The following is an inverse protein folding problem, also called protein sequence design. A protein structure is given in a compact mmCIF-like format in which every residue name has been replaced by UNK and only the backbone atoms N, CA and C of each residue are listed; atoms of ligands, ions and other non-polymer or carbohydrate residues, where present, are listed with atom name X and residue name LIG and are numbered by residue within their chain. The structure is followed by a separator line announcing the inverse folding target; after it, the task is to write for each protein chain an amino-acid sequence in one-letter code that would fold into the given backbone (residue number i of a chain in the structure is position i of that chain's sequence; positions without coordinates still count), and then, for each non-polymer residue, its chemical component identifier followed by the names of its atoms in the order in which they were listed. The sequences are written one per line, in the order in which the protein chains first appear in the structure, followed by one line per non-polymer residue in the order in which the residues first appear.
data_IF_523226967027
#
_entry.id   IF_523226967027
#
_cell.length_a   1.000
_cell.length_b   1.000
_cell.length_c   1.000
_cell.angle_alpha   90.00
_cell.angle_beta   90.00
_cell.angle_gamma   90.00
#
_symmetry.space_group_name_H-M   'P 1'
#
loop_
_entity.id
_entity.type
_entity.pdbx_description
1 polymer ?
#
# COMPACT_ATOMS: atom_id res chain seq x y z
N UNK A 1 -17.10 18.97 7.74
CA UNK A 1 -17.37 17.63 7.14
C UNK A 1 -16.23 17.01 5.79
N UNK A 2 -15.43 16.29 5.90
CA UNK A 2 -14.69 15.92 5.06
C UNK A 2 -14.36 14.87 4.69
N UNK A 3 -14.27 14.17 3.74
CA UNK A 3 -14.04 12.75 2.81
C UNK A 3 -12.75 12.66 2.38
N UNK A 4 -12.21 13.49 2.68
CA UNK A 4 -10.50 13.36 2.36
C UNK A 4 -9.76 12.94 2.57
N UNK A 5 -8.65 11.89 2.28
CA UNK A 5 -8.01 10.84 2.25
C UNK A 5 -7.10 11.28 3.79
N UNK A 6 -6.66 10.33 4.82
CA UNK A 6 -5.65 11.04 5.93
C UNK A 6 -4.44 10.34 5.90
N UNK A 7 -4.25 9.22 5.27
CA UNK A 7 -3.49 8.15 5.31
C UNK A 7 -3.25 7.72 3.25
N UNK A 8 -2.03 7.10 3.07
CA UNK A 8 -1.81 6.40 1.77
C UNK A 8 -1.05 5.54 2.51
N UNK A 9 -1.25 4.23 0.89
CA UNK A 9 -0.72 3.25 0.57
C UNK A 9 -0.52 3.19 -0.61
N UNK A 10 0.50 2.41 -1.35
CA UNK A 10 0.76 1.86 -2.50
C UNK A 10 1.49 0.61 -2.71
N UNK A 11 0.53 -0.18 -3.85
CA UNK A 11 0.81 -0.67 -4.66
C UNK A 11 2.52 -0.94 -5.52
N UNK A 12 2.92 -1.37 -5.53
CA UNK A 12 4.21 -1.81 -6.16
C UNK A 12 4.08 -2.68 -7.13
N UNK A 13 4.54 -2.46 -8.14
CA UNK A 13 3.97 -3.58 -9.21
C UNK A 13 4.90 -3.73 -10.46
N UNK A 14 5.55 -4.84 -10.15
CA UNK A 14 6.93 -5.10 -11.42
C UNK A 14 6.29 -6.70 -11.75
N UNK A 15 6.09 -7.13 -12.88
CA UNK A 15 6.07 -8.36 -13.99
C UNK A 15 5.07 -9.33 -13.41
N UNK A 16 3.67 -9.00 -13.14
CA UNK A 16 2.44 -9.15 -12.78
C UNK A 16 2.46 -9.45 -11.36
N UNK A 17 3.10 -8.95 -10.68
CA UNK A 17 3.24 -9.32 -8.90
C UNK A 17 3.31 -7.92 -8.14
N UNK A 18 2.51 -8.34 -7.29
CA UNK A 18 2.82 -6.66 -6.44
C UNK A 18 3.35 -6.83 -4.93
N UNK A 19 4.27 -5.84 -4.46
CA UNK A 19 4.62 -5.80 -3.34
C UNK A 19 4.02 -5.91 -2.14
N UNK A 20 3.56 -6.81 -0.77
CA UNK A 20 3.18 -6.58 -0.15
C UNK A 20 4.07 -7.06 1.29
N UNK A 21 3.90 -6.23 2.30
CA UNK A 21 4.54 -6.23 3.61
C UNK A 21 3.59 -7.16 5.01
N UNK A 22 4.20 -7.65 5.54
CA UNK A 22 4.07 -7.87 7.09
C UNK A 22 4.03 -7.29 8.41
N UNK A 23 2.96 -6.18 8.57
CA UNK A 23 3.47 -5.48 9.47
C UNK A 23 3.71 -6.05 11.36
N UNK A 24 4.78 -5.20 11.93
CA UNK A 24 5.01 -5.82 12.94
C UNK A 24 4.56 -5.30 14.45
N UNK A 25 3.29 -4.13 13.89
CA UNK A 25 3.01 -3.60 14.93
C UNK A 25 1.52 -3.30 14.69
N UNK A 26 0.42 -2.88 15.68
CA UNK A 26 -0.48 -2.91 15.88
C UNK A 26 -0.86 -1.02 14.88
N UNK A 27 -2.40 -0.92 14.06
CA UNK A 27 -2.70 -1.81 13.74
C UNK A 27 -2.80 -2.50 12.76
N UNK A 28 -2.98 -3.99 12.56
CA UNK A 28 -3.26 -5.40 12.15
C UNK A 28 -1.84 -5.83 11.98
N UNK A 29 -1.63 -5.82 12.81
CA UNK A 29 -0.26 -6.39 13.81
C UNK A 29 -0.72 -7.83 13.09
N UNK A 30 0.97 -8.33 12.14
CA UNK A 30 0.79 -9.95 11.62
C UNK A 30 0.22 -9.86 10.50
N UNK A 31 -0.56 -8.95 10.12
CA UNK A 31 -1.15 -8.95 8.51
C UNK A 31 -0.55 -8.74 7.09
N UNK A 32 -0.36 -8.98 6.32
CA UNK A 32 -0.14 -9.01 5.29
C UNK A 32 -0.86 -7.62 4.30
N UNK A 33 -0.15 -6.73 3.64
CA UNK A 33 -1.13 -5.23 3.47
C UNK A 33 0.33 -4.63 2.15
N UNK A 34 -0.10 -3.76 1.84
CA UNK A 34 0.52 -2.55 1.23
C UNK A 34 1.22 -1.53 1.99
N UNK A 35 2.64 -0.92 1.83
CA UNK A 35 2.97 -0.17 2.33
C UNK A 35 2.19 1.03 2.71
N UNK A 36 2.68 1.69 3.63
CA UNK A 36 2.14 3.17 3.72
C UNK A 36 1.80 3.90 5.13
N UNK A 37 1.04 4.74 5.24
CA UNK A 37 1.16 5.26 6.95
C UNK A 37 0.28 6.74 6.57
N UNK A 38 -0.05 7.05 7.84
CA UNK A 38 -0.63 8.83 8.03
C UNK A 38 -0.31 9.77 7.21
N UNK A 39 -1.02 10.69 6.96
CA UNK A 39 -0.27 11.94 6.57
C UNK A 39 0.20 12.81 7.76
N UNK A 40 1.39 13.63 7.22
CA UNK A 40 1.57 14.54 8.00
C UNK A 40 0.96 15.78 7.62
N UNK A 41 1.13 16.29 8.84
CA UNK A 41 0.48 18.51 8.74
C UNK A 41 0.95 18.57 7.55
N UNK A 42 0.13 19.21 6.75
CA UNK A 42 0.87 19.62 5.59
C UNK A 42 1.37 19.02 4.40
N UNK A 43 1.01 18.04 4.83
CA UNK A 43 1.10 17.11 3.71
C UNK A 43 0.31 16.40 2.37
N UNK A 44 0.43 16.97 1.10
CA UNK A 44 -0.60 15.89 0.38
C UNK A 44 -0.40 14.58 0.53
N UNK A 45 -1.53 13.99 -0.23
CA UNK A 45 -1.57 12.07 -0.33
C UNK A 45 -0.62 11.69 -0.85
N UNK A 46 0.04 12.13 -2.38
CA UNK A 46 0.92 11.95 -2.64
C UNK A 46 2.46 11.87 -2.58
N UNK A 47 2.48 12.77 -1.33
CA UNK A 47 3.47 13.29 -0.78
C UNK A 47 3.74 12.52 0.40
N UNK A 48 2.66 11.87 0.94
CA UNK A 48 2.57 11.00 2.18
C UNK A 48 3.09 9.48 1.72
N UNK A 49 2.28 9.22 0.49
CA UNK A 49 3.09 7.92 0.04
C UNK A 49 4.43 8.09 -0.88
N UNK A 50 4.99 8.97 -0.87
CA UNK A 50 6.46 8.63 -1.45
C UNK A 50 7.37 8.61 -0.38
N UNK A 51 7.21 9.45 0.96
CA UNK A 51 7.87 9.47 2.42
C UNK A 51 7.52 8.31 3.11
N UNK A 52 6.16 7.34 2.82
CA UNK A 52 5.95 6.50 3.40
C UNK A 52 7.17 5.20 3.24
N UNK A 53 6.87 5.28 1.73
CA UNK A 53 7.72 4.68 0.76
C UNK A 53 9.21 4.46 1.04
N UNK A 54 9.92 5.81 1.23
CA UNK A 54 10.93 6.02 1.25
C UNK A 54 11.30 5.31 3.21
N UNK A 55 10.20 5.63 3.58
CA UNK A 55 10.76 5.38 5.45
C UNK A 55 10.61 4.34 5.43
N UNK A 56 9.48 3.50 5.10
CA UNK A 56 9.53 1.88 5.34
C UNK A 56 10.50 1.02 4.58
N UNK A 57 10.70 1.30 3.27
CA UNK A 57 11.29 0.07 2.06
C UNK A 57 12.70 0.63 1.65
N UNK A 58 12.94 2.66 1.51
CA UNK A 58 14.08 3.08 1.27
C UNK A 58 13.49 2.95 -0.40
N UNK A 59 12.39 2.87 -0.85
CA UNK A 59 12.04 3.18 -2.24
C UNK A 59 11.19 4.91 -2.37
N UNK A 60 12.20 4.92 -4.01
CA UNK A 60 11.62 6.12 -4.51
C UNK A 60 10.52 5.65 -5.68
N UNK A 61 9.23 6.09 -5.09
CA UNK A 61 8.42 6.17 -6.44
C UNK A 61 8.19 7.30 -7.10
N UNK A 62 7.55 7.01 -8.90
CA UNK A 62 7.03 8.17 -9.55
C UNK A 62 5.86 7.84 -10.03
N UNK A 63 4.99 8.73 -10.24
CA UNK A 63 3.73 8.47 -10.98
C UNK A 63 2.68 7.52 -10.86
N UNK A 64 2.33 8.12 -9.24
CA UNK A 64 1.53 7.29 -8.55
C UNK A 64 0.07 7.39 -8.86
N UNK A 65 -0.56 5.71 -9.56
CA UNK A 65 -2.02 5.96 -9.92
C UNK A 65 -2.54 6.31 -9.18
N UNK A 66 -3.86 7.00 -8.34
CA UNK A 66 -4.56 7.10 -7.65
C UNK A 66 -5.54 5.56 -7.99
N UNK A 67 -6.17 4.00 -7.20
CA UNK A 67 -6.86 3.30 -7.48
C UNK A 67 -8.22 3.68 -6.36
N UNK A 68 -8.32 3.83 -5.63
CA UNK A 68 -9.30 4.06 -4.64
C UNK A 68 -8.85 5.02 -3.43
N UNK A 69 -10.09 5.25 -2.66
CA UNK A 69 -9.69 5.80 -1.21
C UNK A 69 -10.92 4.49 -0.57
N UNK A 70 -10.51 3.81 0.60
CA UNK A 70 -10.86 3.46 1.25
C UNK A 70 -11.24 3.66 2.78
N UNK A 71 -12.58 3.92 3.39
CA UNK A 71 -12.85 4.08 4.54
C UNK A 71 -12.33 2.84 5.11
N UNK A 72 -11.74 3.07 6.33
CA UNK A 72 -11.57 1.92 7.22
C UNK A 72 -11.82 2.30 8.72
N UNK A 73 -11.82 1.66 9.44
CA UNK A 73 -11.67 1.71 11.01
C UNK A 73 -13.70 1.73 11.42
N UNK A 74 -13.47 1.54 12.63
CA UNK A 74 -15.04 1.40 12.95
C UNK A 74 -15.73 2.03 12.61
N UNK A 75 -15.61 3.82 12.54
CA UNK A 75 -16.55 5.12 12.14
C UNK A 75 -15.88 5.56 10.41
N UNK A 76 -15.13 4.62 9.87
CA UNK A 76 -14.75 5.33 8.78
C UNK A 76 -13.53 6.54 9.10
N UNK A 77 -13.38 6.70 10.26
CA UNK A 77 -12.07 7.96 10.17
C UNK A 77 -10.80 7.37 9.97
N UNK A 78 -10.70 6.55 9.12
CA UNK A 78 -9.04 6.21 8.79
C UNK A 78 -9.92 5.84 7.19
N UNK A 79 -9.12 7.13 6.47
CA UNK A 79 -9.89 7.11 4.77
C UNK A 79 -7.95 7.06 4.03
N UNK A 80 -8.14 5.64 3.47
CA UNK A 80 -6.60 5.63 3.00
C UNK A 80 -7.16 5.78 1.84
N UNK A 81 -5.82 6.59 0.97
CA UNK A 81 -5.75 6.89 -0.57
C UNK A 81 -5.06 5.32 -0.78
N UNK A 82 -5.19 4.72 -1.84
CA UNK A 82 -4.67 3.88 -2.62
C UNK A 82 -3.97 3.59 -3.68
N UNK A 83 -2.60 3.78 -3.82
CA UNK A 83 -1.99 4.08 -5.27
C UNK A 83 -1.49 2.76 -5.92
N UNK A 84 -1.11 3.19 -7.02
CA UNK A 84 -0.79 1.85 -7.89
C UNK A 84 0.82 2.72 -8.71
N UNK A 85 1.88 1.99 -9.14
CA UNK A 85 2.82 2.41 -9.65
C UNK A 85 3.54 1.52 -10.14
N UNK A 86 4.24 1.33 -11.05
CA UNK A 86 5.04 0.10 -12.02
C UNK A 86 6.22 1.09 -12.16
N UNK A 87 6.83 2.79 -11.42
CA UNK A 87 7.57 3.51 -12.03
C UNK A 87 8.48 3.86 -10.46
N UNK A 88 9.46 3.02 -9.98
CA UNK A 88 10.08 3.23 -8.58
C UNK A 88 10.83 2.28 -9.20
N UNK A 89 11.94 3.17 -7.32
CA UNK A 89 13.34 2.82 -7.83
C UNK A 89 14.19 2.28 -6.60
N UNK A 90 15.27 1.87 -6.25
CA UNK A 90 15.93 1.51 -4.85
C UNK A 90 16.43 0.05 -4.36
N UNK A 91 16.75 -0.23 -3.43
CA UNK A 91 16.91 -1.24 -3.17
C UNK A 91 15.86 -1.28 -1.47
N UNK A 92 14.98 -2.68 -1.91
CA UNK A 92 14.45 -3.14 -0.62
C UNK A 92 15.21 -2.87 0.70
N UNK A 93 14.72 -1.77 1.77
CA UNK A 93 15.43 -2.12 3.20
C UNK A 93 13.96 -2.25 4.24
N UNK A 94 13.61 -3.08 4.38
CA UNK A 94 12.29 -2.90 5.51
C UNK A 94 12.94 -2.10 6.67
N UNK A 95 12.27 -1.58 6.79
CA UNK A 95 12.09 -0.57 8.39
C UNK A 95 11.86 -2.01 9.25
N UNK A 96 11.86 -1.59 10.71
CA UNK A 96 11.66 -2.31 11.78
C UNK A 96 10.01 -2.60 12.28
N UNK A 97 9.09 -1.76 11.41
CA UNK A 97 8.13 -1.58 11.04
C UNK A 97 7.05 -3.00 10.84
N UNK A 98 8.42 -3.36 9.71
CA UNK A 98 7.90 -4.80 8.86
C UNK A 98 8.86 -6.35 9.30
N UNK A 99 7.62 -7.10 9.16
CA UNK A 99 8.58 -8.47 9.52
C UNK A 99 8.74 -8.68 8.53
N UNK A 100 8.55 -9.19 7.49
CA UNK A 100 8.48 -9.62 6.25
C UNK A 100 8.32 -8.72 5.19
N UNK A 101 8.69 -8.98 3.99
CA UNK A 101 8.13 -8.23 2.37
C UNK A 101 8.03 -9.60 1.54
N UNK A 102 7.40 -9.63 0.19
CA UNK A 102 6.95 -10.39 -0.48
C UNK A 102 6.45 -9.93 -1.70
N UNK A 103 6.85 -10.61 -3.17
CA UNK A 103 6.35 -9.84 -4.38
C UNK A 103 5.33 -11.38 -4.29
N UNK A 104 4.11 -10.69 -4.58
CA UNK A 104 3.02 -12.01 -4.26
C UNK A 104 2.48 -11.73 -5.91
N UNK A 105 1.56 -13.10 -6.21
CA UNK A 105 1.07 -13.59 -7.29
C UNK A 105 -0.46 -13.72 -6.61
N UNK A 106 -1.14 -14.07 -7.25
CA UNK A 106 -2.73 -14.67 -7.24
C UNK A 106 -2.36 -15.84 -6.67
N UNK A 107 -1.79 -16.77 -6.68
CA UNK A 107 -1.74 -17.60 -6.13
C UNK A 107 -1.30 -18.03 -4.69
N UNK A 108 -0.40 -16.78 -4.62
CA UNK A 108 0.37 -16.82 -2.96
C UNK A 108 -1.24 -16.63 -2.13
N UNK A 109 -1.96 -15.78 -2.41
CA UNK A 109 -2.59 -14.71 -1.69
C UNK A 109 -3.76 -15.39 -0.85
N UNK A 110 -3.82 -16.54 -0.93
CA UNK A 110 -5.08 -17.31 -0.13
C UNK A 110 -5.02 -18.02 0.71
N UNK A 111 -3.11 -18.48 0.85
CA UNK A 111 -2.47 -19.04 1.81
C UNK A 111 -1.90 -18.06 2.71
N UNK A 112 -1.81 -16.64 2.23
CA UNK A 112 -1.87 -15.47 3.28
C UNK A 112 -2.62 -14.53 4.23
N UNK A 113 -2.59 -14.39 5.50
CA UNK A 113 -3.36 -13.64 6.35
C UNK A 113 -3.13 -12.17 5.98
N UNK A 114 -4.02 -11.71 5.26
CA UNK A 114 -4.24 -10.26 4.78
C UNK A 114 -5.13 -9.46 5.58
N UNK A 115 -5.20 -8.12 5.14
CA UNK A 115 -6.16 -7.36 5.68
C UNK A 115 -7.30 -7.32 4.83
N UNK A 116 -8.22 -6.85 5.35
CA UNK A 116 -9.93 -7.26 4.48
C UNK A 116 -9.78 -6.94 3.07
N UNK A 117 -10.27 -7.77 2.42
CA UNK A 117 -10.16 -7.67 1.04
C UNK A 117 -9.59 -7.03 -0.31
N UNK A 118 -8.06 -7.70 0.40
CA UNK A 118 -6.43 -7.20 -0.41
C UNK A 118 -6.95 -7.16 -1.45
N UNK A 119 -7.65 -8.62 -1.80
CA UNK A 119 -7.25 -9.16 -3.20
C UNK A 119 -8.07 -8.50 -4.58
N UNK A 120 -9.05 -7.80 -3.80
CA UNK A 120 -10.15 -6.68 -4.47
C UNK A 120 -9.45 -5.65 -5.14
N UNK A 121 -8.47 -4.69 -3.72
CA UNK A 121 -7.88 -3.91 -3.65
C UNK A 121 -6.57 -3.94 -5.10
N UNK A 122 -6.32 -5.20 -4.58
CA UNK A 122 -4.98 -5.54 -5.78
C UNK A 122 -5.36 -5.44 -6.96
N UNK A 123 -6.12 -6.02 -7.65
CA UNK A 123 -7.31 -6.23 -8.57
C UNK A 123 -7.13 -4.69 -9.19
N UNK A 124 -8.09 -3.83 -8.46
CA UNK A 124 -8.05 -2.19 -8.99
C UNK A 124 -6.73 -1.72 -9.11
N UNK A 125 -5.71 -1.88 -8.25
CA UNK A 125 -4.65 -1.50 -8.42
C UNK A 125 -4.14 -1.81 -9.99
N UNK A 126 -3.81 -3.21 -10.39
CA UNK A 126 -3.68 -4.09 -11.80
C UNK A 126 -4.39 -3.47 -12.75
N UNK A 127 -5.61 -2.84 -12.59
CA UNK A 127 -6.81 -2.67 -13.88
C UNK A 127 -6.08 -1.31 -13.82
N UNK A 128 -6.19 -0.18 -13.23
CA UNK A 128 -5.96 1.42 -13.03
C UNK A 128 -4.15 1.65 -13.93
N UNK A 129 -3.48 0.74 -13.48
CA UNK A 129 -1.83 0.47 -13.96
C UNK A 129 -2.07 -0.05 -15.70
N UNK A 130 -3.51 -1.08 -16.32
CA UNK A 130 -3.61 -1.41 -17.32
C UNK A 130 -2.97 -2.77 -17.63
N UNK A 131 -3.22 -3.76 -16.11
CA UNK A 131 -2.94 -5.12 -16.12
C UNK A 131 -3.81 -5.77 -15.31
N UNK A 132 -3.43 -6.73 -15.70
CA UNK A 132 -4.72 -7.81 -15.09
C UNK A 132 -3.73 -8.51 -13.67
N UNK A 133 -4.75 -8.84 -12.71
CA UNK A 133 -4.13 -9.34 -11.40
C UNK A 133 -4.99 -10.66 -11.29
#
# INVERSE_FOLDING_TARGET
MTDLPNAASVALVRDGKVLIIKRAYAPYQNLWTFPGGRMDPGETVEQCAMRELQEELGITIRNPQLAMVQALGRDGTYRLAVFATTDFSGVIRPSDEIIDHKWADPGMLPALRTTSRLDEVIRECFRVLGQSW
#
